data_IF_606263858555
#
_entry.id   IF_606263858555
#
_cell.length_a   1.000
_cell.length_b   1.000
_cell.length_c   1.000
_cell.angle_alpha   90.00
_cell.angle_beta   90.00
_cell.angle_gamma   90.00
#
_symmetry.space_group_name_H-M   'P 1'
#
loop_
_entity.id
_entity.type
_entity.pdbx_description
1 polymer ?
#
# COMPACT_ATOMS: atom_id res chain seq x y z
N UNK A 1 14.70 -1.57 31.10
CA UNK A 1 13.77 -3.10 30.43
C UNK A 1 13.23 -2.11 29.28
N UNK A 2 12.86 -1.46 29.59
CA UNK A 2 11.64 -0.15 28.56
C UNK A 2 12.70 -0.24 26.96
N UNK A 3 13.53 0.62 27.63
CA UNK A 3 14.56 0.72 26.01
C UNK A 3 15.06 -0.25 25.23
N UNK A 4 15.23 -1.74 25.76
CA UNK A 4 15.20 -2.74 25.00
C UNK A 4 14.13 -3.11 24.21
N UNK A 5 13.25 -3.45 25.14
CA UNK A 5 11.78 -3.47 24.25
C UNK A 5 11.43 -2.57 23.78
N UNK A 6 11.79 -1.32 23.26
CA UNK A 6 11.22 -0.11 22.81
C UNK A 6 12.40 -0.17 21.07
N UNK A 7 13.74 -0.97 21.67
CA UNK A 7 14.56 -1.05 20.44
C UNK A 7 14.25 -2.55 19.54
N UNK A 8 13.83 -3.51 19.97
CA UNK A 8 13.45 -4.54 19.76
C UNK A 8 12.16 -4.15 18.68
N UNK A 9 10.88 -3.17 19.37
CA UNK A 9 10.01 -3.13 18.54
C UNK A 9 10.28 -2.37 17.19
N UNK A 10 11.12 -1.42 17.27
CA UNK A 10 11.55 -0.75 16.15
C UNK A 10 12.35 -1.40 14.99
N UNK A 11 13.29 -2.76 15.91
CA UNK A 11 14.32 -3.57 14.78
C UNK A 11 12.89 -4.29 13.94
N UNK A 12 12.07 -4.59 14.36
CA UNK A 12 11.05 -5.80 14.09
C UNK A 12 10.37 -4.89 13.09
N UNK A 13 9.55 -3.40 13.40
CA UNK A 13 8.70 -2.98 12.56
C UNK A 13 10.10 -3.18 11.17
N UNK A 14 11.17 -2.51 11.18
CA UNK A 14 12.40 -2.61 10.11
C UNK A 14 12.26 -3.44 9.06
N UNK A 15 12.86 -4.32 10.09
CA UNK A 15 12.92 -5.80 9.22
C UNK A 15 11.34 -6.09 8.74
N UNK A 16 10.37 -6.10 9.23
CA UNK A 16 8.89 -6.29 8.32
C UNK A 16 8.86 -5.00 7.27
N UNK A 17 9.04 -4.11 7.31
CA UNK A 17 9.35 -2.57 5.77
C UNK A 17 10.45 -3.73 4.96
N UNK A 18 11.10 -4.03 5.42
CA UNK A 18 12.75 -4.82 4.50
C UNK A 18 12.21 -6.03 4.05
N UNK A 19 11.57 -6.70 4.36
CA UNK A 19 10.65 -7.80 3.74
C UNK A 19 9.71 -7.39 2.83
N UNK A 20 8.83 -6.60 3.24
CA UNK A 20 7.65 -5.93 2.09
C UNK A 20 8.50 -5.51 0.79
N UNK A 21 9.55 -4.88 0.97
CA UNK A 21 10.59 -4.37 0.17
C UNK A 21 11.38 -5.37 -0.74
N UNK A 22 11.39 -6.28 -0.13
CA UNK A 22 12.39 -7.57 -0.67
C UNK A 22 11.87 -8.22 -1.91
N UNK A 23 10.14 -8.36 -1.23
CA UNK A 23 8.91 -9.34 -1.70
C UNK A 23 8.41 -8.20 -2.91
N UNK A 24 8.44 -7.04 -3.03
CA UNK A 24 8.13 -6.10 -3.84
C UNK A 24 9.14 -5.70 -5.26
N UNK A 25 10.48 -5.88 -4.29
CA UNK A 25 11.60 -5.41 -5.88
C UNK A 25 12.40 -6.10 -5.91
N UNK A 26 12.40 -7.62 -5.47
CA UNK A 26 13.59 -8.48 -5.48
C UNK A 26 13.00 -10.12 -5.76
N UNK A 27 11.91 -10.40 -5.23
CA UNK A 27 11.55 -11.52 -5.32
C UNK A 27 10.82 -11.84 -6.93
N UNK A 28 11.34 -12.77 -7.24
CA UNK A 28 10.78 -13.00 -8.77
C UNK A 28 9.67 -14.44 -9.06
N UNK A 29 9.27 -14.93 -8.48
CA UNK A 29 8.32 -15.52 -8.08
C UNK A 29 7.06 -15.50 -7.32
N UNK A 30 6.04 -15.81 -7.33
CA UNK A 30 4.85 -15.89 -6.33
C UNK A 30 5.00 -16.54 -4.69
N UNK A 31 5.74 -17.62 -5.26
CA UNK A 31 6.31 -18.65 -3.67
C UNK A 31 7.68 -17.40 -2.75
N UNK A 32 8.64 -16.41 -3.32
CA UNK A 32 9.45 -15.64 -2.85
C UNK A 32 8.71 -14.57 -2.45
N UNK A 33 7.80 -13.76 -2.80
CA UNK A 33 6.42 -12.82 -2.77
C UNK A 33 6.57 -13.78 -1.16
N UNK A 34 5.33 -14.77 -1.20
CA UNK A 34 4.33 -14.64 -0.21
C UNK A 34 5.78 -15.02 1.19
N UNK A 35 6.64 -16.14 0.91
CA UNK A 35 7.48 -16.33 1.66
C UNK A 35 8.26 -14.64 2.32
N UNK A 36 8.52 -14.20 1.89
CA UNK A 36 8.64 -12.28 2.11
C UNK A 36 7.78 -11.53 3.09
N UNK A 37 6.24 -11.77 2.33
CA UNK A 37 5.45 -10.71 3.11
C UNK A 37 4.63 -11.98 4.02
N UNK A 38 5.11 -13.32 4.44
CA UNK A 38 4.59 -13.91 5.61
C UNK A 38 5.65 -13.27 6.81
N UNK A 39 7.18 -13.23 6.25
CA UNK A 39 8.02 -13.32 7.49
C UNK A 39 7.61 -11.50 8.17
N UNK A 40 7.84 -10.22 6.79
CA UNK A 40 7.11 -9.10 7.04
C UNK A 40 5.76 -9.19 7.76
N UNK A 41 4.97 -9.78 7.92
CA UNK A 41 3.24 -10.18 8.55
C UNK A 41 3.94 -10.84 10.19
N UNK A 42 4.46 -11.70 9.94
CA UNK A 42 4.79 -12.58 11.90
C UNK A 42 5.95 -11.24 12.71
N UNK A 43 6.64 -10.71 11.94
CA UNK A 43 7.25 -9.70 12.62
C UNK A 43 6.51 -8.01 12.81
N UNK A 44 5.54 -7.64 11.91
CA UNK A 44 4.36 -6.54 11.99
C UNK A 44 3.80 -7.19 13.10
N UNK A 45 3.02 -8.48 13.24
CA UNK A 45 2.28 -8.76 13.88
C UNK A 45 3.12 -8.91 15.56
N UNK A 46 3.77 -9.27 15.46
CA UNK A 46 4.98 -9.16 17.18
C UNK A 46 5.00 -8.00 17.82
N UNK A 47 5.66 -6.58 16.76
CA UNK A 47 5.51 -5.49 16.79
C UNK A 47 4.14 -5.26 17.35
N UNK A 48 2.73 -5.17 16.60
CA UNK A 48 1.85 -4.65 17.34
C UNK A 48 0.91 -5.06 19.00
N UNK A 49 1.89 -6.79 19.43
CA UNK A 49 1.91 -7.02 20.44
C UNK A 49 2.36 -6.23 21.53
N UNK A 50 3.76 -5.86 21.33
CA UNK A 50 4.81 -5.52 21.81
C UNK A 50 4.53 -3.80 22.01
N UNK A 51 4.19 -3.27 21.28
CA UNK A 51 3.83 -1.81 20.98
C UNK A 51 1.98 -1.68 20.41
N UNK A 52 0.83 -2.16 21.16
CA UNK A 52 -0.38 -1.61 20.20
C UNK A 52 -0.26 -0.27 20.02
N UNK A 53 0.04 0.65 20.56
CA UNK A 53 -0.27 2.17 20.34
C UNK A 53 0.59 2.52 18.98
N UNK A 54 1.74 1.60 18.63
CA UNK A 54 2.64 2.02 17.75
C UNK A 54 2.06 1.66 16.02
N UNK A 55 1.43 3.16 16.03
CA UNK A 55 1.18 3.13 14.41
C UNK A 55 1.84 2.58 13.27
N UNK A 56 3.19 2.51 13.12
CA UNK A 56 4.30 2.30 12.15
C UNK A 56 4.27 0.50 12.08
N UNK A 57 3.82 0.21 13.36
CA UNK A 57 3.97 -1.37 13.88
C UNK A 57 2.74 -2.09 12.89
N UNK A 58 1.84 -0.85 13.29
CA UNK A 58 0.44 -1.47 12.72
C UNK A 58 0.12 -1.45 11.19
N UNK A 59 1.32 -0.27 10.49
CA UNK A 59 0.88 -0.39 9.28
C UNK A 59 1.82 -0.99 8.65
N UNK A 60 3.05 -1.66 9.33
CA UNK A 60 3.89 -2.96 8.32
C UNK A 60 3.05 -4.44 8.34
N UNK A 61 2.61 -4.23 9.29
CA UNK A 61 1.57 -5.43 10.05
C UNK A 61 0.83 -5.83 8.91
N UNK A 62 -0.25 -4.63 8.46
CA UNK A 62 -1.75 -4.80 7.74
C UNK A 62 -1.33 -4.53 5.75
N UNK A 63 0.30 -4.40 5.57
CA UNK A 63 0.63 -3.88 4.88
C UNK A 63 1.46 -5.31 4.21
N UNK A 64 1.62 -5.90 4.99
CA UNK A 64 2.30 -7.42 4.58
C UNK A 64 1.36 -8.36 4.77
N UNK A 65 0.12 -7.95 5.24
CA UNK A 65 -0.92 -9.17 5.61
C UNK A 65 -1.60 -8.85 3.74
N UNK A 66 -2.03 -7.66 4.30
CA UNK A 66 -2.68 -7.52 2.93
C UNK A 66 -2.03 -7.82 0.96
N UNK A 67 -0.64 -7.52 1.29
CA UNK A 67 0.27 -8.23 -0.31
C UNK A 67 0.56 -9.58 0.26
N UNK A 68 0.27 -10.40 0.91
CA UNK A 68 0.39 -11.99 1.36
C UNK A 68 -1.06 -12.36 0.46
N UNK A 69 -1.96 -11.97 1.48
CA UNK A 69 -3.45 -12.16 0.66
C UNK A 69 -3.79 -12.03 -1.07
N UNK A 70 -3.18 -10.92 -1.58
CA UNK A 70 -3.04 -10.50 -2.63
C UNK A 70 -2.81 -11.22 -3.52
N UNK A 71 -1.32 -11.76 -3.26
CA UNK A 71 -0.47 -12.83 -3.72
C UNK A 71 -1.16 -14.80 -3.74
N UNK A 72 -1.64 -15.07 -2.48
CA UNK A 72 -2.49 -15.86 -2.55
C UNK A 72 -3.56 -15.99 -3.17
N UNK A 73 -4.20 -14.90 -3.93
CA UNK A 73 -5.29 -15.14 -5.01
C UNK A 73 -6.77 -14.02 -3.71
N UNK A 74 -7.50 -13.82 -4.51
CA UNK A 74 -8.83 -12.83 -4.23
C UNK A 74 -9.26 -14.13 -3.10
N UNK A 75 -9.45 -15.47 -2.82
CA UNK A 75 -10.38 -15.93 -2.13
C UNK A 75 -9.71 -15.97 -0.98
N UNK A 76 -8.21 -15.83 -0.99
CA UNK A 76 -7.40 -16.10 0.66
C UNK A 76 -7.49 -14.55 1.10
N UNK A 77 -7.09 -13.71 0.07
CA UNK A 77 -7.49 -12.10 0.55
C UNK A 77 -8.52 -11.81 1.53
N UNK A 78 -9.62 -12.24 1.02
CA UNK A 78 -11.68 -12.36 1.63
C UNK A 78 -11.03 -12.56 2.89
N UNK A 79 -10.55 -13.48 3.44
CA UNK A 79 -10.14 -14.21 4.86
C UNK A 79 -9.16 -13.09 5.66
N UNK A 80 -8.39 -12.62 5.15
CA UNK A 80 -7.25 -11.64 6.05
C UNK A 80 -8.53 -10.31 5.69
N UNK A 81 -9.05 -9.98 5.00
CA UNK A 81 -9.96 -9.20 4.82
C UNK A 81 -10.05 -8.27 6.06
N UNK A 82 -10.83 -9.16 7.28
CA UNK A 82 -11.15 -7.90 8.78
C UNK A 82 -10.11 -7.46 9.18
N UNK A 83 -8.81 -8.32 9.64
CA UNK A 83 -7.38 -8.22 9.81
C UNK A 83 -6.95 -6.80 9.27
N UNK A 84 -7.22 -7.10 7.93
CA UNK A 84 -6.20 -5.56 7.44
C UNK A 84 -7.65 -4.39 7.87
N UNK A 85 -8.71 -4.29 7.16
CA UNK A 85 -9.71 -3.29 8.08
C UNK A 85 -9.34 -2.81 9.04
N UNK A 86 -9.58 -3.56 9.97
CA UNK A 86 -9.00 -3.50 11.90
C UNK A 86 -7.73 -2.51 11.86
N UNK A 87 -6.66 -3.41 11.20
CA UNK A 87 -5.60 -2.45 11.37
C UNK A 87 -5.37 -0.73 10.83
N UNK A 88 -6.09 -0.84 9.35
CA UNK A 88 -6.51 0.44 8.73
C UNK A 88 -7.14 1.65 9.73
N UNK A 89 -8.34 0.64 10.79
CA UNK A 89 -8.99 2.02 11.54
C UNK A 89 -8.06 2.14 12.46
N UNK A 90 -7.21 1.14 13.23
CA UNK A 90 -6.41 1.27 14.16
C UNK A 90 -5.32 2.55 13.87
N UNK A 91 -4.34 2.49 12.60
CA UNK A 91 -3.47 3.22 12.27
C UNK A 91 -4.26 4.57 12.02
N UNK A 92 -5.45 4.75 11.41
CA UNK A 92 -6.26 6.15 11.15
C UNK A 92 -6.84 6.48 12.60
N UNK A 93 -7.39 5.79 13.94
CA UNK A 93 -7.12 6.22 14.89
C UNK A 93 -6.19 7.07 15.58
N UNK A 94 -5.10 6.48 15.31
CA UNK A 94 -3.23 6.94 16.04
C UNK A 94 -3.42 7.82 15.40
N UNK A 95 -3.08 7.87 13.82
CA UNK A 95 -2.43 9.03 13.25
C UNK A 95 -3.47 9.49 11.89
N UNK A 96 -4.38 10.20 11.97
CA UNK A 96 -5.37 10.21 11.10
C UNK A 96 -4.71 11.09 9.61
N UNK A 97 -3.55 11.35 10.11
CA UNK A 97 -2.81 11.70 8.32
C UNK A 97 -2.25 10.50 7.96
N UNK A 98 -1.83 9.64 8.66
CA UNK A 98 -1.04 8.88 8.18
C UNK A 98 -1.18 7.92 6.63
N UNK A 99 0.16 8.88 5.88
CA UNK A 99 -0.44 8.37 4.27
C UNK A 99 -0.59 6.95 3.65
N UNK A 100 0.25 6.00 4.65
CA UNK A 100 0.48 4.71 3.98
C UNK A 100 -0.78 4.31 4.05
N UNK A 101 -1.86 4.74 5.85
CA UNK A 101 -3.12 3.96 5.74
C UNK A 101 -4.18 4.23 4.80
N UNK A 102 -4.03 5.71 4.27
CA UNK A 102 -4.69 6.36 3.06
C UNK A 102 -4.75 5.33 1.87
N UNK A 103 -3.22 5.49 1.50
CA UNK A 103 -3.01 4.20 0.47
C UNK A 103 -3.61 3.11 0.60
N UNK A 104 -3.54 2.41 1.56
CA UNK A 104 -3.97 1.22 1.90
C UNK A 104 -5.47 1.33 1.53
N UNK A 105 -6.09 1.38 2.66
CA UNK A 105 -7.24 1.74 2.51
C UNK A 105 -7.74 1.74 1.18
N UNK A 106 -7.38 3.08 0.26
CA UNK A 106 -8.10 2.78 -1.22
C UNK A 106 -7.83 1.82 -2.02
N UNK A 107 -6.24 1.04 -1.68
CA UNK A 107 -6.48 0.10 -2.41
C UNK A 107 -7.12 -1.61 -1.75
N UNK A 108 -7.60 -1.23 -0.74
CA UNK A 108 -8.42 -2.30 -0.22
C UNK A 108 -9.86 -1.88 -0.75
N UNK A 109 -10.07 -0.66 -0.70
CA UNK A 109 -11.83 -0.34 -1.31
C UNK A 109 -11.49 -0.74 -3.02
N UNK A 110 -10.45 -0.49 -3.74
CA UNK A 110 -10.53 -0.66 -5.22
C UNK A 110 -10.68 -2.45 -5.61
N UNK A 111 -10.09 -3.11 -4.56
CA UNK A 111 -9.44 -4.14 -5.16
C UNK A 111 -10.35 -5.12 -4.54
N UNK A 112 -10.95 -5.09 -3.29
CA UNK A 112 -12.23 -6.06 -2.86
C UNK A 112 -13.29 -6.20 -3.92
N UNK A 113 -13.98 -7.87 -4.09
CA UNK A 113 -15.25 -7.62 -4.98
C UNK A 113 -16.15 -6.81 -3.90
N UNK A 114 -17.42 -5.79 -4.82
CA UNK A 114 -18.67 -5.06 -4.33
C UNK A 114 -19.19 -5.94 -3.18
N UNK A 115 -19.49 -7.12 -3.64
CA UNK A 115 -20.32 -7.90 -3.12
C UNK A 115 -19.69 -8.11 -1.68
N UNK A 116 -18.27 -7.75 -1.55
CA UNK A 116 -17.99 -8.25 0.10
C UNK A 116 -17.18 -6.72 0.76
N UNK A 117 -17.43 -5.74 -0.11
CA UNK A 117 -17.48 -4.32 0.62
C UNK A 117 -16.47 -3.42 -0.16
N UNK A 118 -16.11 -3.99 -1.70
CA UNK A 118 -15.56 -2.76 -2.34
C UNK A 118 -16.38 -1.87 -2.55
N UNK A 119 -15.61 -0.57 -2.59
CA UNK A 119 -16.22 0.87 -3.16
C UNK A 119 -14.89 1.63 -3.84
N UNK A 120 -15.21 1.27 -5.57
CA UNK A 120 -14.84 2.64 -5.90
C UNK A 120 -14.29 4.25 -5.48
N UNK A 121 -15.12 4.35 -5.22
CA UNK A 121 -16.02 5.89 -4.85
C UNK A 121 -15.24 6.50 -3.25
N UNK A 122 -15.13 5.36 -2.79
CA UNK A 122 -14.59 5.08 -1.25
C UNK A 122 -12.77 5.09 -1.43
N UNK A 123 -12.56 4.60 -3.11
CA UNK A 123 -11.44 4.21 -3.02
C UNK A 123 -10.61 5.68 -3.56
N UNK A 124 -11.28 6.27 -4.38
CA UNK A 124 -11.10 7.68 -5.05
C UNK A 124 -11.06 8.29 -3.61
N UNK A 125 -11.56 8.61 -2.74
CA UNK A 125 -11.46 9.30 -1.75
C UNK A 125 -10.07 9.42 -0.48
N UNK A 126 -9.89 7.75 -0.14
CA UNK A 126 -8.91 7.49 0.66
C UNK A 126 -7.84 7.89 -0.40
N UNK A 127 -7.54 7.94 -1.40
CA UNK A 127 -6.46 8.65 -2.47
C UNK A 127 -6.12 9.91 -2.31
N UNK A 128 -7.26 10.75 -2.59
CA UNK A 128 -7.29 11.82 -2.56
C UNK A 128 -7.10 12.21 -1.56
N UNK A 129 -7.39 12.12 0.09
CA UNK A 129 -7.05 11.89 0.97
C UNK A 129 -5.64 12.36 1.11
N UNK A 130 -4.84 10.83 0.74
CA UNK A 130 -3.53 10.98 1.19
C UNK A 130 -3.06 12.02 0.41
N UNK A 131 -3.43 12.33 -1.01
CA UNK A 131 -2.78 13.11 -1.76
C UNK A 131 -2.88 14.34 -1.20
N UNK A 132 -3.80 15.00 -0.54
CA UNK A 132 -4.02 15.87 -0.08
C UNK A 132 -2.94 15.95 1.22
N UNK A 133 -2.33 15.22 1.72
CA UNK A 133 -1.41 15.18 2.82
C UNK A 133 -0.40 15.29 2.52
N UNK A 134 0.00 14.45 0.88
CA UNK A 134 1.48 14.54 0.83
C UNK A 134 1.51 14.70 -1.30
N UNK A 135 1.69 15.48 -1.74
CA UNK A 135 0.99 16.02 -3.34
C UNK A 135 2.24 15.15 -3.83
N UNK A 136 3.66 14.39 -3.19
CA UNK A 136 4.63 14.09 -3.49
C UNK A 136 4.99 12.48 -3.27
N UNK A 137 3.99 12.15 -2.58
CA UNK A 137 3.85 10.40 -2.61
C UNK A 137 3.04 9.95 -4.17
N UNK A 138 3.96 9.60 -4.87
CA UNK A 138 4.06 9.00 -5.85
C UNK A 138 3.39 7.67 -6.14
N UNK A 139 3.02 6.94 -5.39
CA UNK A 139 2.63 6.19 -5.08
C UNK A 139 1.39 6.40 -5.29
N UNK A 140 0.53 7.32 -4.76
CA UNK A 140 -0.93 7.56 -4.86
C UNK A 140 -1.37 7.77 -5.75
N UNK A 141 -0.66 8.67 -6.46
CA UNK A 141 -0.93 9.10 -7.86
C UNK A 141 -1.21 7.76 -8.80
N UNK A 142 -0.05 6.96 -8.85
CA UNK A 142 -0.23 5.62 -9.72
C UNK A 142 -1.44 4.63 -9.27
N UNK A 143 -1.86 4.58 -7.90
CA UNK A 143 -2.92 3.88 -7.61
C UNK A 143 -4.16 4.52 -8.04
N UNK A 144 -4.26 5.74 -7.99
CA UNK A 144 -5.62 6.62 -8.43
C UNK A 144 -5.82 6.61 -9.86
N UNK A 145 -4.68 6.46 -10.71
CA UNK A 145 -4.53 6.25 -11.69
C UNK A 145 -4.82 4.61 -12.22
N UNK A 146 -4.37 3.85 -11.75
CA UNK A 146 -5.31 2.07 -11.54
C UNK A 146 -6.60 2.34 -11.29
N UNK A 147 -7.25 3.45 -10.70
CA UNK A 147 -8.60 3.28 -10.31
C UNK A 147 -9.50 3.68 -11.30
N UNK A 148 -8.80 4.74 -11.76
CA UNK A 148 -9.01 5.59 -13.05
C UNK A 148 -9.68 4.69 -14.29
N UNK A 149 -8.68 3.95 -14.42
CA UNK A 149 -8.34 3.21 -15.60
C UNK A 149 -9.29 2.08 -15.45
N UNK A 150 -9.74 1.44 -14.21
CA UNK A 150 -10.63 0.25 -14.24
C UNK A 150 -11.80 0.86 -14.11
N UNK A 151 -12.07 2.57 -14.32
CA UNK A 151 -13.39 2.74 -14.22
C UNK A 151 -13.44 3.48 -15.69
N UNK A 152 -12.69 2.86 -16.46
CA UNK A 152 -12.77 4.23 -17.77
C UNK A 152 -12.60 5.52 -17.83
N UNK A 153 -12.13 5.98 -17.16
CA UNK A 153 -11.45 7.37 -17.06
C UNK A 153 -9.92 7.83 -17.45
N UNK A 154 -10.26 7.32 -18.54
CA UNK A 154 -8.76 7.47 -19.14
C UNK A 154 -8.05 9.06 -19.05
N UNK A 155 -8.83 9.56 -19.35
CA UNK A 155 -8.53 11.35 -19.04
C UNK A 155 -7.80 11.49 -17.87
N UNK A 156 -8.75 11.33 -16.67
CA UNK A 156 -7.93 11.83 -15.25
C UNK A 156 -6.65 10.73 -15.05
N UNK A 157 -6.93 9.49 -15.66
CA UNK A 157 -5.72 8.52 -15.53
C UNK A 157 -4.29 9.33 -15.86
N UNK A 158 -4.28 9.46 -17.35
CA UNK A 158 -3.30 10.04 -18.02
C UNK A 158 -2.77 11.52 -17.11
N UNK A 159 -3.64 12.17 -16.39
CA UNK A 159 -3.24 12.94 -15.83
C UNK A 159 -2.25 13.41 -15.11
N UNK A 160 -3.03 12.24 -14.05
CA UNK A 160 -2.02 11.40 -12.92
C UNK A 160 -0.85 10.60 -12.89
N UNK A 161 -0.77 10.43 -13.85
CA UNK A 161 -0.05 9.43 -14.31
C UNK A 161 1.56 10.33 -15.11
N UNK A 162 1.16 11.39 -15.48
CA UNK A 162 1.81 12.29 -16.29
C UNK A 162 2.39 13.01 -15.29
N UNK A 163 1.89 13.73 -13.99
CA UNK A 163 2.39 13.85 -13.03
C UNK A 163 3.10 13.43 -11.64
N UNK A 164 2.91 12.25 -11.83
CA UNK A 164 4.20 10.91 -11.61
C UNK A 164 5.66 11.15 -12.53
N UNK A 165 5.07 11.33 -14.01
CA UNK A 165 6.68 11.50 -14.27
C UNK A 165 7.28 12.79 -14.40
N UNK A 166 6.28 13.63 -13.91
CA UNK A 166 7.13 15.51 -13.75
C UNK A 166 7.60 15.89 -12.23
N UNK A 167 7.03 14.72 -11.74
CA UNK A 167 7.45 15.00 -9.75
C UNK A 167 9.36 15.37 -9.87
N UNK A 168 9.95 16.30 -9.76
CA UNK A 168 11.20 16.05 -9.50
C UNK A 168 11.60 15.91 -7.74
N UNK A 169 10.81 16.17 -6.88
CA UNK A 169 10.86 15.82 -5.54
C UNK A 169 10.12 14.64 -4.63
N UNK A 170 10.05 13.67 -5.45
CA UNK A 170 9.05 12.60 -5.02
C UNK A 170 9.51 12.16 -3.57
N UNK A 171 8.41 12.17 -2.51
CA UNK A 171 8.68 11.20 -0.93
C UNK A 171 9.52 10.65 -0.54
N UNK A 172 9.84 9.49 -1.54
CA UNK A 172 10.50 8.09 -1.28
C UNK A 172 11.10 7.96 -2.82
N UNK A 173 12.40 8.97 -3.08
CA UNK A 173 12.91 8.77 -4.53
C UNK A 173 13.25 7.24 -4.51
N UNK A 174 13.92 6.42 -3.94
CA UNK A 174 13.54 4.57 -4.65
C UNK A 174 12.07 4.35 -5.28
N UNK A 175 10.98 4.80 -4.99
CA UNK A 175 9.93 3.80 -5.03
C UNK A 175 9.63 4.84 -6.21
N UNK A 176 9.90 5.90 -6.36
CA UNK A 176 9.87 6.82 -7.95
C UNK A 176 10.80 5.97 -8.55
N UNK A 177 11.72 5.93 -8.43
CA UNK A 177 12.69 5.22 -9.22
C UNK A 177 12.43 4.04 -9.90
N UNK A 178 12.58 2.93 -8.99
CA UNK A 178 12.12 1.22 -9.18
C UNK A 178 11.24 1.23 -9.51
N UNK A 179 10.37 1.73 -8.92
CA UNK A 179 8.48 1.33 -9.35
C UNK A 179 7.60 2.45 -10.04
N UNK A 180 7.39 3.47 -9.26
CA UNK A 180 6.21 4.34 -9.81
C UNK A 180 6.46 4.84 -11.00
N UNK A 181 7.66 5.58 -11.25
CA UNK A 181 7.73 5.73 -13.07
C UNK A 181 8.07 4.79 -13.76
N UNK A 182 8.29 3.89 -13.56
CA UNK A 182 8.31 2.62 -14.61
C UNK A 182 7.20 2.20 -14.47
N UNK A 183 5.73 1.54 -13.49
CA UNK A 183 5.13 1.34 -14.03
C UNK A 183 3.67 3.14 -14.12
N UNK A 184 3.96 3.81 -14.20
CA UNK A 184 3.38 4.91 -15.01
C UNK A 184 3.50 5.16 -16.31
N UNK A 185 4.84 4.84 -17.14
CA UNK A 185 4.80 4.47 -18.57
C UNK A 185 4.40 3.65 -19.00
N UNK A 186 4.19 2.57 -18.23
CA UNK A 186 3.76 0.89 -18.47
C UNK A 186 2.28 1.33 -18.77
N UNK A 187 1.49 2.00 -17.70
CA UNK A 187 0.45 2.46 -17.75
C UNK A 187 -0.33 3.24 -18.52
N UNK A 188 0.76 4.63 -18.82
CA UNK A 188 0.25 5.70 -19.99
C UNK A 188 0.35 4.96 -21.49
N UNK A 189 1.10 3.73 -22.07
CA UNK A 189 1.05 3.09 -22.68
C UNK A 189 -0.08 2.25 -23.41
N UNK A 190 -0.04 1.46 -22.19
CA UNK A 190 -1.66 0.60 -21.95
C UNK A 190 -3.05 1.14 -22.67
N UNK A 191 -3.08 2.46 -21.90
CA UNK A 191 -4.51 3.34 -22.40
C UNK A 191 -3.90 3.74 -23.57
N UNK A 192 -2.83 4.19 -24.27
CA UNK A 192 -3.05 5.18 -25.32
C UNK A 192 -3.79 5.23 -26.52
N UNK A 193 -4.72 4.35 -26.79
CA UNK A 193 -5.43 4.50 -27.70
C UNK A 193 -6.90 4.09 -27.43
N UNK A 194 -7.13 4.64 -26.11
CA UNK A 194 -8.61 4.53 -25.25
C UNK A 194 -9.08 6.31 -25.39
N UNK A 195 -9.97 6.42 -24.87
CA UNK A 195 -10.40 7.91 -25.25
C UNK A 195 -10.72 8.44 -23.57
#
# INVERSE_FOLDING_TARGET
MALAKDRQVETMIMLSYVYFLWGDTRAKTDDEKLAAYDQGRQLGERAVELAPKNAEAHVWYAINTARYGQTKGIMRSLFLLPTVQREIDTILSLEPKNIRAHSLAGNVYMEVPRIAGGDRARAEDYFKKGLAIDPRFTVLRVDLARLYISTGRYPEARQELTRVLQERAPRIVADWTVKDAPRARTLLESIKDKR
#
